data_IF_581167110765
#
_entry.id   IF_581167110765
#
_cell.length_a   1.000
_cell.length_b   1.000
_cell.length_c   1.000
_cell.angle_alpha   90.00
_cell.angle_beta   90.00
_cell.angle_gamma   90.00
#
_symmetry.space_group_name_H-M   'P 1'
#
loop_
_entity.id
_entity.type
_entity.pdbx_description
1 polymer ?
#
# COMPACT_ATOMS: atom_id res chain seq x y z
N UNK A 1 -14.56 50.12 -1.56
CA UNK A 1 -14.92 49.46 -1.96
C UNK A 1 -15.25 47.79 -1.48
N UNK A 2 -16.11 46.82 -1.33
CA UNK A 2 -16.07 46.03 -0.73
C UNK A 2 -15.43 44.71 -1.74
N UNK A 3 -14.54 44.59 -2.59
CA UNK A 3 -13.61 44.26 -3.20
C UNK A 3 -12.59 43.21 -2.16
N UNK A 4 -11.87 44.54 -1.93
CA UNK A 4 -11.25 44.33 -0.74
C UNK A 4 -11.44 43.62 0.41
N UNK A 5 -12.25 43.59 1.09
CA UNK A 5 -12.42 42.81 2.02
C UNK A 5 -13.13 41.38 1.18
N UNK A 6 -13.87 41.00 0.19
CA UNK A 6 -14.08 40.12 -0.03
C UNK A 6 -12.40 39.11 -0.64
N UNK A 7 -11.28 40.08 -1.58
CA UNK A 7 -10.05 39.56 -1.61
C UNK A 7 -9.25 38.87 -0.30
N UNK A 8 -9.25 39.59 0.65
CA UNK A 8 -8.87 39.20 2.01
C UNK A 8 -9.44 38.11 2.62
N UNK A 9 -10.80 38.24 2.46
CA UNK A 9 -11.33 36.78 3.34
C UNK A 9 -11.21 35.62 2.53
N UNK A 10 -11.09 35.69 1.18
CA UNK A 10 -10.82 34.46 0.31
C UNK A 10 -9.16 33.99 0.30
N UNK A 11 -8.43 35.19 0.58
CA UNK A 11 -7.08 34.53 0.84
C UNK A 11 -6.79 34.24 2.40
N UNK A 12 -7.53 34.33 3.36
CA UNK A 12 -7.57 33.60 4.63
C UNK A 12 -8.24 32.40 4.24
N UNK A 13 -9.32 32.15 3.77
CA UNK A 13 -10.06 30.51 3.45
C UNK A 13 -8.88 29.77 2.37
N UNK A 14 -7.98 30.59 1.51
CA UNK A 14 -6.62 29.61 0.50
C UNK A 14 -6.09 29.42 1.35
N UNK A 15 -5.59 29.91 2.34
CA UNK A 15 -4.34 29.89 3.34
C UNK A 15 -4.82 28.59 4.62
N UNK A 16 -6.09 28.78 5.41
CA UNK A 16 -6.54 27.81 6.08
C UNK A 16 -6.70 26.47 4.92
N UNK A 17 -7.08 26.16 3.94
CA UNK A 17 -7.40 25.30 3.23
C UNK A 17 -6.18 24.68 2.62
N UNK A 18 -5.06 25.57 2.49
CA UNK A 18 -3.95 24.63 1.98
C UNK A 18 -3.28 23.92 3.02
N UNK A 19 -3.18 24.42 4.28
CA UNK A 19 -2.55 23.80 5.54
C UNK A 19 -3.59 22.23 6.11
N UNK A 20 -4.98 22.70 6.12
CA UNK A 20 -5.19 21.30 6.07
C UNK A 20 -4.91 20.39 4.83
N UNK A 21 -5.08 20.60 3.41
CA UNK A 21 -4.15 19.66 2.42
C UNK A 21 -3.17 19.02 3.09
N UNK A 22 -1.82 20.30 4.02
CA UNK A 22 -0.74 19.91 4.12
C UNK A 22 -0.75 18.39 5.38
N UNK A 23 -1.54 18.85 6.02
CA UNK A 23 -2.30 17.71 7.17
C UNK A 23 -2.70 16.64 6.71
N UNK A 24 -3.74 16.60 5.58
CA UNK A 24 -4.20 15.35 5.15
C UNK A 24 -3.26 14.71 4.02
N UNK A 25 -2.30 15.37 3.46
CA UNK A 25 -1.47 14.57 2.79
C UNK A 25 0.26 14.10 3.59
N UNK A 26 0.39 14.91 4.61
CA UNK A 26 1.36 14.21 5.75
C UNK A 26 0.37 12.99 6.50
N UNK A 27 -0.99 12.83 7.01
CA UNK A 27 -1.54 11.36 7.45
C UNK A 27 -1.32 10.37 6.05
N UNK A 28 -1.84 10.81 5.32
CA UNK A 28 -1.58 9.86 3.65
C UNK A 28 -0.52 9.55 3.49
N UNK A 29 0.62 9.56 4.08
CA UNK A 29 1.65 8.95 4.30
C UNK A 29 1.55 7.59 5.11
N UNK A 30 0.21 7.12 5.88
CA UNK A 30 -0.23 5.76 5.98
C UNK A 30 -1.37 4.95 5.72
N UNK A 31 -1.65 5.84 4.48
CA UNK A 31 -3.21 5.06 4.01
C UNK A 31 -3.35 5.36 2.37
N UNK A 32 -2.96 4.86 1.50
CA UNK A 32 -3.39 4.78 -0.10
C UNK A 32 -4.61 5.26 -0.32
N UNK A 33 -5.23 5.64 -1.58
CA UNK A 33 -4.94 5.84 -2.78
C UNK A 33 -5.43 7.03 -3.68
N UNK A 34 -4.91 7.04 -4.89
CA UNK A 34 -5.19 7.71 -5.94
C UNK A 34 -6.19 9.23 -6.37
N UNK A 35 -5.64 10.21 -7.31
CA UNK A 35 -5.43 10.15 -8.60
C UNK A 35 -4.44 11.54 -9.22
N UNK A 36 -3.55 11.21 -9.68
CA UNK A 36 -3.07 12.27 -11.10
C UNK A 36 -2.15 12.04 -11.86
N UNK A 37 -1.46 11.62 -12.93
CA UNK A 37 -0.55 11.80 -13.51
C UNK A 37 0.48 12.39 -13.20
N UNK A 38 1.83 11.48 -13.61
CA UNK A 38 3.19 12.07 -14.10
C UNK A 38 3.64 12.77 -13.53
N UNK A 39 4.69 12.38 -12.29
CA UNK A 39 5.70 12.95 -12.49
C UNK A 39 7.14 12.05 -12.56
N UNK A 40 8.00 11.97 -12.48
CA UNK A 40 9.40 11.44 -12.81
C UNK A 40 10.27 11.49 -10.95
N UNK A 41 10.25 10.41 -10.20
CA UNK A 41 11.42 10.26 -9.27
C UNK A 41 11.69 8.98 -9.16
N UNK A 42 13.00 8.87 -10.17
CA UNK A 42 13.40 7.04 -10.24
C UNK A 42 14.56 7.09 -8.51
N UNK A 43 13.61 7.42 -7.79
CA UNK A 43 14.23 6.48 -6.27
C UNK A 43 13.79 5.08 -6.18
N UNK A 44 15.00 4.39 -6.80
CA UNK A 44 15.16 2.61 -6.45
C UNK A 44 15.21 2.75 -5.21
N UNK A 45 14.67 2.58 -4.13
CA UNK A 45 14.82 2.23 -2.95
C UNK A 45 14.96 1.03 -3.08
N UNK A 46 15.99 0.12 -2.54
CA UNK A 46 16.19 -1.23 -2.40
C UNK A 46 15.30 -1.81 -1.38
N UNK A 47 14.24 -2.40 -1.97
CA UNK A 47 13.20 -2.76 -0.99
C UNK A 47 13.94 -4.29 -0.94
N UNK A 48 13.92 -4.65 0.50
CA UNK A 48 14.39 -6.18 0.95
C UNK A 48 12.99 -7.25 1.16
N UNK A 49 13.74 -8.43 1.42
CA UNK A 49 12.34 -9.11 1.73
C UNK A 49 11.94 -9.01 3.13
N UNK A 50 12.55 -8.23 4.11
CA UNK A 50 12.28 -7.87 4.67
C UNK A 50 10.45 -6.74 5.15
N UNK A 51 11.29 -5.78 4.35
CA UNK A 51 10.01 -5.17 4.04
C UNK A 51 8.84 -5.10 3.32
N UNK A 52 9.15 -6.01 2.43
CA UNK A 52 7.77 -7.08 1.91
C UNK A 52 6.90 -8.12 2.99
N UNK A 53 7.30 -8.76 4.48
CA UNK A 53 6.66 -9.46 5.33
C UNK A 53 6.04 -8.44 6.34
N UNK A 54 6.88 -7.29 6.62
CA UNK A 54 6.36 -6.18 7.39
C UNK A 54 5.14 -5.98 7.03
N UNK A 55 5.30 -5.64 5.35
CA UNK A 55 3.98 -4.81 4.39
C UNK A 55 2.98 -6.06 4.66
N UNK A 56 3.32 -7.43 4.43
CA UNK A 56 2.09 -8.59 4.49
C UNK A 56 1.67 -8.62 6.02
N UNK A 57 2.36 -8.33 7.24
CA UNK A 57 1.54 -8.27 8.29
C UNK A 57 1.29 -7.54 8.88
N UNK A 58 1.18 -6.28 8.41
CA UNK A 58 0.28 -5.08 9.00
C UNK A 58 -0.83 -5.38 7.82
N UNK A 59 -1.09 -6.08 7.12
CA UNK A 59 -2.32 -6.28 5.47
C UNK A 59 -3.09 -7.18 6.44
N UNK A 60 -2.29 -8.29 7.09
CA UNK A 60 -3.13 -9.29 8.17
C UNK A 60 -3.41 -8.31 9.41
N UNK A 61 -2.92 -7.43 10.26
CA UNK A 61 -3.96 -6.73 11.56
C UNK A 61 -4.48 -5.52 10.92
N UNK A 62 -4.40 -5.03 10.06
CA UNK A 62 -5.75 -4.12 9.30
C UNK A 62 -7.39 -5.09 8.99
N UNK A 63 -6.89 -6.42 8.42
CA UNK A 63 -7.81 -7.00 8.10
C UNK A 63 -8.29 -7.53 9.79
N UNK A 64 -7.73 -8.16 10.43
CA UNK A 64 -8.39 -8.20 12.06
C UNK A 64 -8.39 -7.38 12.24
N UNK A 65 -8.47 -6.12 12.57
CA UNK A 65 -9.05 -4.36 13.23
C UNK A 65 -10.11 -4.72 12.23
N UNK A 66 -10.52 -4.75 10.95
CA UNK A 66 -12.14 -4.84 10.40
C UNK A 66 -12.57 -6.11 10.45
N UNK A 67 -12.22 -6.76 11.73
CA UNK A 67 -12.89 -8.12 11.82
C UNK A 67 -12.86 -8.89 10.89
N UNK A 68 -11.66 -9.31 9.87
CA UNK A 68 -12.05 -10.14 9.05
C UNK A 68 -11.50 -11.50 9.42
N UNK A 69 -11.92 -12.69 9.36
CA UNK A 69 -11.39 -14.04 9.25
C UNK A 69 -10.16 -14.76 8.86
N UNK A 70 -10.01 -14.26 7.83
CA UNK A 70 -8.70 -14.23 6.98
C UNK A 70 -8.75 -12.90 5.62
N UNK A 71 -7.97 -13.20 5.14
CA UNK A 71 -7.42 -12.44 4.27
C UNK A 71 -6.74 -12.76 2.86
N UNK A 72 -6.83 -12.76 1.56
CA UNK A 72 -6.53 -13.38 0.64
C UNK A 72 -5.66 -11.59 -0.02
N UNK A 73 -4.44 -12.72 -0.20
CA UNK A 73 -3.15 -11.88 -1.10
C UNK A 73 -2.80 -12.73 -1.71
N UNK A 74 -2.62 -11.82 -3.10
CA UNK A 74 -1.92 -12.18 -4.45
C UNK A 74 -0.75 -11.61 -4.94
N UNK A 75 0.29 -12.18 -5.49
CA UNK A 75 2.09 -12.13 -5.26
C UNK A 75 2.09 -10.79 -6.43
N UNK A 76 1.09 -10.41 -7.56
CA UNK A 76 1.07 -9.76 -8.76
C UNK A 76 0.91 -8.35 -7.65
N UNK A 77 -0.32 -8.64 -6.94
CA UNK A 77 -0.60 -7.07 -6.08
C UNK A 77 1.13 -6.56 -5.28
N UNK A 78 1.08 -7.74 -4.77
CA UNK A 78 2.43 -7.13 -3.74
C UNK A 78 3.48 -6.89 -4.35
N UNK A 79 3.99 -7.25 -5.81
CA UNK A 79 5.09 -6.86 -6.53
C UNK A 79 4.64 -5.87 -7.49
N UNK A 80 3.24 -5.07 -7.40
CA UNK A 80 2.71 -3.74 -7.94
C UNK A 80 3.39 -2.61 -7.16
N UNK A 81 2.60 -2.85 -5.96
CA UNK A 81 2.65 -2.16 -4.66
C UNK A 81 4.22 -1.48 -4.38
N UNK A 82 4.96 -2.48 -4.10
CA UNK A 82 6.13 -2.51 -3.73
C UNK A 82 7.27 -2.11 -5.13
N UNK A 83 6.71 -1.32 -5.89
CA UNK A 83 7.56 -0.71 -7.49
C UNK A 83 9.02 -2.02 -8.00
N UNK A 84 8.89 -3.36 -7.41
CA UNK A 84 10.11 -3.91 -7.29
C UNK A 84 10.14 -4.54 -8.63
N UNK A 85 11.61 -4.12 -9.04
CA UNK A 85 11.99 -4.46 -10.36
C UNK A 85 12.72 -6.07 -10.14
N UNK A 86 11.87 -7.10 -10.79
CA UNK A 86 12.67 -8.48 -11.20
C UNK A 86 12.95 -9.48 -9.56
N UNK A 87 11.62 -9.42 -8.84
CA UNK A 87 11.45 -9.40 -7.15
C UNK A 87 10.83 -10.75 -6.61
N UNK A 88 9.54 -11.06 -8.36
CA UNK A 88 8.74 -12.52 -8.36
C UNK A 88 8.75 -13.22 -7.02
N UNK A 89 10.33 -14.07 -7.31
CA UNK A 89 10.77 -15.08 -6.33
C UNK A 89 11.07 -14.54 -4.82
N UNK A 90 11.20 -13.32 -4.39
CA UNK A 90 11.29 -12.45 -3.60
C UNK A 90 10.24 -12.82 -2.64
N UNK A 91 8.51 -11.93 -3.42
CA UNK A 91 7.54 -11.78 -3.48
C UNK A 91 6.87 -13.40 -2.34
N UNK A 92 7.08 -13.91 -3.70
CA UNK A 92 6.38 -15.37 -3.34
C UNK A 92 7.19 -15.64 -2.22
N UNK A 93 8.41 -15.88 -1.73
CA UNK A 93 9.32 -16.14 -0.72
C UNK A 93 8.66 -15.66 0.57
N UNK A 94 8.85 -14.39 0.62
CA UNK A 94 8.14 -13.53 1.82
C UNK A 94 6.64 -14.24 1.90
N UNK A 95 5.66 -13.84 0.90
CA UNK A 95 4.64 -14.70 1.12
C UNK A 95 4.68 -16.25 1.73
N UNK A 96 4.97 -16.99 1.56
CA UNK A 96 5.00 -18.01 1.91
C UNK A 96 6.14 -18.31 2.98
N UNK A 97 6.95 -17.65 3.69
CA UNK A 97 7.35 -17.32 4.98
C UNK A 97 6.39 -16.51 6.15
N UNK A 98 5.71 -15.76 5.47
CA UNK A 98 4.05 -15.14 6.25
C UNK A 98 3.34 -16.83 6.69
N UNK A 99 3.15 -17.57 6.11
CA UNK A 99 2.16 -18.43 6.18
C UNK A 99 2.60 -19.30 7.71
N UNK A 100 1.52 -19.78 8.19
CA UNK A 100 1.22 -20.35 9.51
C UNK A 100 0.75 -21.92 9.14
N UNK A 101 0.23 -22.74 10.32
CA UNK A 101 -0.22 -23.87 9.87
C UNK A 101 -1.26 -24.00 9.41
N UNK A 102 -2.67 -22.51 9.79
CA UNK A 102 -3.90 -22.70 9.41
C UNK A 102 -4.10 -22.47 7.59
N UNK A 103 -3.05 -21.30 7.14
CA UNK A 103 -3.15 -21.19 5.91
C UNK A 103 -2.78 -21.70 4.36
N UNK A 104 -3.81 -21.17 3.86
CA UNK A 104 -4.23 -21.92 2.57
C UNK A 104 -3.60 -21.51 1.08
N UNK A 105 -3.01 -22.73 0.58
CA UNK A 105 -2.62 -21.96 -0.56
C UNK A 105 -3.63 -22.20 -2.03
N UNK A 106 -4.22 -20.88 -2.43
CA UNK A 106 -5.76 -20.69 -3.14
C UNK A 106 -5.03 -21.33 -4.90
N UNK A 107 -4.11 -20.45 -5.40
CA UNK A 107 -3.44 -20.67 -6.23
C UNK A 107 -2.17 -20.68 -6.50
N UNK A 108 -1.29 -21.98 -7.25
CA UNK A 108 0.28 -22.10 -7.49
C UNK A 108 0.38 -22.47 -8.82
N UNK A 109 1.75 -22.29 -9.32
CA UNK A 109 2.04 -22.56 -10.37
C UNK A 109 3.00 -23.65 -10.09
N UNK A 110 3.50 -24.81 -11.10
CA UNK A 110 4.78 -25.66 -10.97
C UNK A 110 5.63 -25.39 -10.78
N UNK A 111 5.76 -23.90 -11.50
CA UNK A 111 7.28 -23.75 -10.65
C UNK A 111 7.05 -22.60 -8.94
N UNK A 112 6.36 -22.57 -8.54
CA UNK A 112 5.98 -21.75 -7.27
C UNK A 112 6.24 -20.74 -7.26
N UNK A 113 6.80 -19.60 -8.38
CA UNK A 113 7.36 -18.54 -8.60
C UNK A 113 6.34 -17.72 -9.82
N UNK A 114 4.97 -17.24 -8.97
CA UNK A 114 4.61 -16.95 -10.14
C UNK A 114 3.68 -15.58 -9.63
N UNK A 115 3.03 -14.64 -10.42
CA UNK A 115 2.01 -13.57 -10.15
C UNK A 115 0.71 -13.89 -9.53
N UNK A 116 0.45 -15.29 -10.52
CA UNK A 116 -0.68 -15.96 -9.63
C UNK A 116 -0.90 -16.58 -8.62
N UNK A 117 0.81 -16.38 -7.71
CA UNK A 117 0.61 -17.07 -6.35
C UNK A 117 -0.36 -16.27 -5.66
N UNK A 118 -1.50 -17.30 -5.50
CA UNK A 118 -2.76 -16.93 -4.49
C UNK A 118 -2.93 -17.20 -2.74
N UNK A 119 -2.55 -16.91 -1.58
CA UNK A 119 -2.57 -17.20 -0.31
C UNK A 119 -3.91 -16.76 0.33
N UNK A 120 -4.41 -17.53 0.99
CA UNK A 120 -5.45 -16.98 2.40
C UNK A 120 -4.60 -17.47 3.43
N UNK A 121 -4.49 -16.48 4.23
CA UNK A 121 -4.15 -16.35 5.25
C UNK A 121 -5.35 -16.10 6.68
N UNK A 122 -4.99 -16.65 7.48
CA UNK A 122 -6.27 -16.97 8.91
C UNK A 122 -5.64 -15.56 9.79
N UNK A 123 -6.28 -15.41 10.84
CA UNK A 123 -6.08 -14.07 11.00
C UNK A 123 -6.40 -13.66 12.90
#
# INVERSE_FOLDING_TARGET
MNYEKIIVELLARIQTLEEKVDMLMNDKSTGSVSVTHEETVNNVVKVKTKDIRDFIEAQKIEAKNRGEEFIVLRASDLHRINRLKNAMPMVCNAMRQCMGENDIILHETPSGYSSSLEIKYFL
#
